data_IF_383661742316
#
_entry.id   IF_383661742316
#
_cell.length_a   1.000
_cell.length_b   1.000
_cell.length_c   1.000
_cell.angle_alpha   90.00
_cell.angle_beta   90.00
_cell.angle_gamma   90.00
#
_symmetry.space_group_name_H-M   'P 1'
#
loop_
_entity.id
_entity.type
_entity.pdbx_description
1 polymer ?
#
# COMPACT_ATOMS: atom_id res chain seq x y z
N UNK A 1 -12.97 13.47 65.58
CA UNK A 1 -12.33 13.50 64.26
C UNK A 1 -11.85 12.37 63.97
N UNK A 2 -12.32 11.27 63.41
CA UNK A 2 -12.37 10.07 62.91
C UNK A 2 -11.45 9.67 61.80
N UNK A 3 -10.02 9.23 62.10
CA UNK A 3 -8.75 9.19 61.04
C UNK A 3 -9.84 8.11 59.83
N UNK A 4 -9.64 8.56 58.52
CA UNK A 4 -10.08 8.07 57.29
C UNK A 4 -9.54 6.18 57.37
N UNK A 5 -10.46 5.05 57.83
CA UNK A 5 -9.75 4.05 56.84
C UNK A 5 -8.93 4.01 55.95
N UNK A 6 -8.02 3.20 56.61
CA UNK A 6 -6.30 2.91 55.03
C UNK A 6 -7.81 2.30 53.71
N UNK A 7 -7.05 2.87 53.02
CA UNK A 7 -7.46 2.18 51.42
C UNK A 7 -7.34 0.66 51.81
N UNK A 8 -7.93 -0.17 51.27
CA UNK A 8 -8.37 -1.27 51.50
C UNK A 8 -6.72 -1.80 49.88
N UNK A 9 -6.22 -2.83 50.77
CA UNK A 9 -4.85 -3.31 50.01
C UNK A 9 -5.35 -3.85 49.15
N UNK A 10 -6.47 -5.06 48.69
CA UNK A 10 -6.82 -5.53 47.55
C UNK A 10 -7.01 -4.65 46.28
N UNK A 11 -8.00 -3.73 46.50
CA UNK A 11 -8.48 -2.56 45.46
C UNK A 11 -7.17 -1.61 45.27
N UNK A 12 -6.32 -1.39 46.14
CA UNK A 12 -5.00 -0.80 45.40
C UNK A 12 -4.46 -1.10 44.91
N UNK A 13 -4.16 -2.76 44.93
CA UNK A 13 -3.29 -3.67 44.12
C UNK A 13 -4.43 -3.51 42.86
N UNK A 14 -5.69 -3.72 42.75
CA UNK A 14 -6.09 -3.84 41.73
C UNK A 14 -5.49 -2.43 40.68
N UNK A 15 -6.07 -1.59 41.36
CA UNK A 15 -5.73 -0.28 40.45
C UNK A 15 -4.66 -0.42 40.13
N UNK A 16 -3.65 -0.34 40.68
CA UNK A 16 -1.70 -0.61 40.29
C UNK A 16 -1.81 -1.17 39.46
N UNK A 17 -2.27 -2.50 38.88
CA UNK A 17 -2.47 -3.71 37.76
C UNK A 17 -3.03 -2.92 36.68
N UNK A 18 -4.44 -2.03 36.74
CA UNK A 18 -4.88 -1.95 35.92
C UNK A 18 -4.55 -0.38 34.83
N UNK A 19 -3.44 0.16 36.13
CA UNK A 19 -2.56 1.29 35.37
C UNK A 19 -1.58 0.79 34.80
N UNK A 20 -0.99 -0.13 34.94
CA UNK A 20 0.21 -0.38 34.28
C UNK A 20 -0.18 -2.19 33.72
N UNK A 21 -0.82 -2.27 32.95
CA UNK A 21 -0.97 -3.59 32.53
C UNK A 21 -0.16 -4.12 31.78
N UNK A 22 0.40 -5.54 32.24
CA UNK A 22 1.84 -5.92 31.33
C UNK A 22 1.40 -6.37 29.83
N UNK A 23 0.98 -5.07 29.06
CA UNK A 23 0.68 -5.43 27.64
C UNK A 23 1.81 -6.21 26.76
N UNK A 24 1.42 -7.30 26.59
CA UNK A 24 2.40 -7.71 25.59
C UNK A 24 1.38 -7.55 24.04
N UNK A 25 2.92 -6.37 23.43
CA UNK A 25 2.30 -6.12 22.10
C UNK A 25 3.43 -7.57 20.90
N UNK A 26 2.45 -8.33 20.77
CA UNK A 26 2.92 -9.33 19.71
C UNK A 26 2.53 -9.06 18.26
N UNK A 27 3.76 -9.17 17.27
CA UNK A 27 3.66 -8.53 16.23
C UNK A 27 3.06 -9.73 15.46
N UNK A 28 1.92 -9.58 15.08
CA UNK A 28 1.32 -10.56 14.05
C UNK A 28 1.63 -11.18 13.16
N UNK A 29 2.55 -10.34 12.35
CA UNK A 29 3.03 -10.24 11.28
C UNK A 29 4.64 -11.77 10.78
N UNK A 30 4.37 -11.86 9.84
CA UNK A 30 5.08 -13.39 9.43
C UNK A 30 6.74 -12.24 8.81
N UNK A 31 6.72 -11.44 8.06
CA UNK A 31 7.68 -11.01 7.46
C UNK A 31 7.82 -9.16 7.93
N UNK A 32 8.88 -8.37 7.63
CA UNK A 32 8.99 -7.47 7.93
C UNK A 32 8.62 -6.46 6.58
N UNK A 33 8.02 -5.33 6.78
CA UNK A 33 7.71 -4.81 5.76
C UNK A 33 8.63 -3.39 5.11
N UNK A 34 9.05 -2.88 4.35
CA UNK A 34 9.66 -2.19 3.69
C UNK A 34 8.67 -1.05 2.85
N UNK A 35 8.96 0.59 3.72
CA UNK A 35 8.00 1.57 3.20
C UNK A 35 8.70 1.70 1.66
N UNK A 36 7.64 2.24 0.88
CA UNK A 36 7.99 2.26 -0.49
C UNK A 36 6.47 3.19 -0.67
N UNK A 37 6.65 4.17 -1.57
CA UNK A 37 6.10 5.29 -1.92
C UNK A 37 5.91 5.27 -3.64
N UNK A 38 5.21 4.14 -4.23
CA UNK A 38 5.44 3.60 -5.29
C UNK A 38 3.76 3.66 -6.19
N UNK A 39 3.92 4.63 -7.25
CA UNK A 39 2.77 4.37 -7.80
C UNK A 39 2.64 3.16 -8.90
N UNK A 40 0.76 2.65 -8.41
CA UNK A 40 0.48 1.44 -9.26
C UNK A 40 -0.91 1.80 -9.33
N UNK A 41 -1.74 0.36 -10.70
CA UNK A 41 -2.60 0.65 -11.00
C UNK A 41 -3.47 -0.92 -10.27
N UNK A 42 -4.43 -0.26 -9.61
CA UNK A 42 -4.84 -2.26 -9.22
C UNK A 42 -6.30 -1.51 -10.13
N UNK A 43 -6.56 -3.16 -10.54
CA UNK A 43 -7.96 -3.97 -11.03
C UNK A 43 -8.57 -5.16 -10.72
N UNK A 44 -9.73 -5.14 -11.04
CA UNK A 44 -10.62 -5.77 -10.21
C UNK A 44 -11.43 -6.59 -11.50
N UNK A 45 -11.60 -7.76 -11.49
CA UNK A 45 -12.80 -8.29 -12.15
C UNK A 45 -14.12 -7.02 -12.12
N UNK A 46 -15.04 -6.81 -13.09
CA UNK A 46 -16.58 -6.35 -12.83
C UNK A 46 -15.90 -4.41 -12.81
N UNK A 47 -14.51 -3.77 -12.55
CA UNK A 47 -14.32 -2.56 -12.47
C UNK A 47 -14.52 -2.19 -13.92
N UNK A 48 -15.22 -1.45 -14.23
CA UNK A 48 -14.82 -0.54 -15.90
C UNK A 48 -13.70 0.18 -16.20
N UNK A 49 -12.57 0.42 -15.41
CA UNK A 49 -11.04 1.23 -15.12
C UNK A 49 -10.54 0.58 -14.10
N UNK A 50 -8.81 0.46 -14.33
CA UNK A 50 -7.88 0.14 -13.10
C UNK A 50 -8.02 1.70 -12.75
N UNK A 51 -7.10 1.05 -11.15
CA UNK A 51 -8.04 2.65 -10.13
C UNK A 51 -6.46 3.14 -9.77
N UNK A 52 -6.16 4.14 -9.91
CA UNK A 52 -4.81 4.49 -9.46
C UNK A 52 -4.52 4.22 -8.24
N UNK A 53 -3.31 4.05 -7.32
CA UNK A 53 -2.82 3.46 -6.32
C UNK A 53 -1.67 3.61 -5.85
N UNK A 54 -1.26 4.18 -4.27
CA UNK A 54 0.43 4.00 -4.11
C UNK A 54 0.28 2.92 -3.37
N UNK A 55 1.72 2.22 -3.57
CA UNK A 55 2.08 1.22 -2.45
C UNK A 55 2.85 1.87 -1.63
N UNK A 56 2.42 1.78 -0.20
CA UNK A 56 2.92 2.37 1.01
C UNK A 56 4.07 1.90 1.63
N UNK A 57 3.56 -0.03 1.80
CA UNK A 57 4.56 -0.44 1.65
C UNK A 57 4.79 -1.90 1.38
N UNK A 58 5.70 -2.76 1.84
CA UNK A 58 5.89 -3.78 0.52
C UNK A 58 6.87 -5.42 1.42
N UNK A 59 6.16 -6.45 1.38
CA UNK A 59 7.21 -7.68 2.09
C UNK A 59 7.10 -8.67 0.81
N UNK A 60 7.79 -9.85 1.21
CA UNK A 60 7.81 -11.01 0.05
C UNK A 60 6.15 -11.65 -0.18
N UNK A 61 5.66 -11.46 0.69
CA UNK A 61 4.14 -11.79 0.24
C UNK A 61 2.84 -11.08 0.45
N UNK A 62 3.39 -9.66 1.00
CA UNK A 62 1.87 -8.89 0.68
C UNK A 62 2.48 -7.34 0.46
N UNK A 63 1.68 -6.49 0.43
CA UNK A 63 1.96 -4.65 0.48
C UNK A 63 0.17 -4.26 0.95
N UNK A 64 0.53 -2.76 1.55
CA UNK A 64 -0.63 -1.84 1.52
C UNK A 64 -0.60 -1.45 0.43
N UNK A 65 -1.70 -0.47 0.29
CA UNK A 65 -2.09 0.66 -0.60
C UNK A 65 -2.54 1.31 -0.54
N UNK A 66 -2.74 2.68 -0.74
CA UNK A 66 -4.06 3.65 -0.86
C UNK A 66 -4.35 4.03 -2.05
N UNK A 67 -5.65 3.84 -1.99
CA UNK A 67 -6.10 4.06 -3.62
C UNK A 67 -6.70 5.53 -3.29
N UNK A 68 -6.39 5.94 -4.98
CA UNK A 68 -7.23 7.24 -5.54
C UNK A 68 -8.46 7.27 -5.41
N UNK A 69 -8.86 6.42 -5.59
CA UNK A 69 -10.61 6.09 -5.92
C UNK A 69 -11.44 5.36 -4.42
N UNK A 70 -12.58 6.33 -4.52
CA UNK A 70 -13.01 5.41 -3.33
C UNK A 70 -14.49 4.06 -4.16
N UNK A 71 -13.93 3.11 -4.00
CA UNK A 71 -14.16 1.69 -4.03
C UNK A 71 -13.97 0.76 -3.22
N UNK A 72 -15.49 0.05 -2.96
CA UNK A 72 -15.25 -1.07 -2.09
C UNK A 72 -14.91 -2.33 -2.66
N UNK A 73 -13.61 -2.75 -2.44
CA UNK A 73 -13.42 -4.08 -2.47
C UNK A 73 -13.13 -4.89 -0.98
N UNK A 74 -13.68 -6.49 -1.21
CA UNK A 74 -14.17 -7.20 -0.63
C UNK A 74 -13.17 -8.04 0.06
N UNK A 75 -12.75 -8.55 1.55
CA UNK A 75 -11.46 -9.51 1.60
C UNK A 75 -11.82 -10.60 0.31
N UNK A 76 -10.83 -11.33 0.10
CA UNK A 76 -10.96 -12.15 -0.99
C UNK A 76 -11.26 -12.05 -2.37
N UNK A 77 -11.91 -10.71 -2.69
CA UNK A 77 -11.38 -10.28 -3.93
C UNK A 77 -10.19 -10.32 -4.66
N UNK A 78 -9.87 -11.13 -5.52
CA UNK A 78 -8.87 -11.46 -6.64
C UNK A 78 -8.77 -9.99 -7.17
N UNK A 79 -7.42 -9.43 -7.28
CA UNK A 79 -6.81 -8.53 -7.79
C UNK A 79 -5.76 -8.41 -8.72
N UNK A 80 -5.43 -7.98 -9.79
CA UNK A 80 -4.14 -7.66 -10.33
C UNK A 80 -3.68 -6.20 -10.22
N UNK A 81 -2.01 -5.69 -10.33
CA UNK A 81 -1.65 -4.65 -9.98
C UNK A 81 -0.69 -4.45 -10.93
N UNK A 82 -0.56 -3.72 -12.10
CA UNK A 82 0.75 -3.19 -12.38
C UNK A 82 1.38 -1.90 -12.08
N UNK A 83 2.46 -2.03 -11.96
CA UNK A 83 3.48 -1.59 -11.23
C UNK A 83 3.99 -0.66 -12.76
N UNK A 84 4.40 0.77 -12.76
CA UNK A 84 4.83 1.13 -14.34
C UNK A 84 6.40 1.42 -13.70
N UNK A 85 7.02 1.53 -12.66
CA UNK A 85 8.50 1.75 -12.76
C UNK A 85 9.46 0.68 -12.60
N UNK A 86 8.70 -0.88 -12.38
CA UNK A 86 9.76 -1.61 -12.82
C UNK A 86 8.93 -2.53 -13.95
N UNK A 87 7.94 -2.47 -14.72
CA UNK A 87 7.22 -2.90 -15.49
C UNK A 87 6.48 -4.21 -14.75
N UNK A 88 5.83 -4.23 -14.16
CA UNK A 88 5.86 -5.45 -13.12
C UNK A 88 4.34 -5.68 -13.20
N UNK A 89 3.56 -6.62 -13.39
CA UNK A 89 2.00 -7.25 -13.19
C UNK A 89 2.30 -8.19 -11.54
N UNK A 90 1.70 -7.87 -10.64
CA UNK A 90 1.38 -8.85 -9.35
C UNK A 90 -0.26 -9.23 -9.09
N UNK A 91 -0.19 -10.16 -9.01
CA UNK A 91 -1.65 -10.48 -8.65
C UNK A 91 -1.64 -10.76 -7.07
N UNK A 92 -2.76 -11.15 -6.65
CA UNK A 92 -3.05 -10.91 -5.34
C UNK A 92 -4.12 -11.22 -4.78
N UNK A 93 -4.81 -11.30 -3.32
CA UNK A 93 -6.27 -10.73 -2.93
C UNK A 93 -6.30 -10.07 -1.51
N UNK A 94 -7.23 -9.46 -1.84
CA UNK A 94 -7.36 -8.31 -0.47
C UNK A 94 -7.96 -9.15 0.71
N UNK A 95 -6.86 -8.79 1.88
CA UNK A 95 -7.00 -9.24 3.10
C UNK A 95 -8.01 -8.39 3.83
N UNK A 96 -8.28 -6.97 3.87
CA UNK A 96 -8.66 -5.88 4.36
C UNK A 96 -8.73 -4.69 3.53
N UNK A 97 -9.51 -4.10 3.91
CA UNK A 97 -10.05 -2.41 3.74
C UNK A 97 -10.34 -1.65 4.42
N UNK A 98 -9.81 -0.17 4.70
CA UNK A 98 -10.22 0.50 6.22
C UNK A 98 -9.77 2.14 5.13
N UNK A 99 -11.59 2.43 4.13
CA UNK A 99 -11.33 3.73 3.72
C UNK A 99 -10.57 3.46 2.18
N UNK A 100 -9.90 4.09 2.29
CA UNK A 100 -8.78 4.28 0.82
C UNK A 100 -7.56 3.02 0.95
N UNK A 101 -7.29 3.17 2.35
CA UNK A 101 -6.25 1.96 2.71
C UNK A 101 -6.58 0.63 2.46
N UNK A 102 -5.94 0.01 1.73
CA UNK A 102 -5.84 -1.25 1.53
C UNK A 102 -5.06 -2.50 1.53
N UNK A 103 -4.72 -3.62 2.31
CA UNK A 103 -4.00 -4.88 2.17
C UNK A 103 -4.24 -5.75 1.22
N UNK A 104 -3.41 -6.36 0.71
CA UNK A 104 -3.37 -7.50 0.04
C UNK A 104 -2.00 -8.36 0.17
N UNK A 105 -2.53 -9.51 0.37
CA UNK A 105 -1.63 -11.01 -0.21
C UNK A 105 -1.24 -10.42 -1.71
N UNK A 106 -0.01 -11.49 -1.88
CA UNK A 106 0.25 -11.35 -3.27
C UNK A 106 0.35 -13.24 -3.29
N UNK A 107 0.17 -13.44 -4.31
CA UNK A 107 0.35 -14.58 -5.14
C UNK A 107 1.60 -14.71 -5.38
N UNK A 108 2.27 -16.00 -5.26
CA UNK A 108 3.88 -16.53 -5.00
C UNK A 108 3.98 -16.53 -6.16
N UNK A 109 3.24 -16.44 -7.40
CA UNK A 109 3.81 -16.92 -9.13
C UNK A 109 4.69 -15.77 -9.71
N UNK A 110 5.86 -16.04 -10.39
CA UNK A 110 6.72 -15.41 -11.34
C UNK A 110 5.62 -15.52 -12.65
N UNK A 111 5.79 -13.85 -13.18
CA UNK A 111 4.69 -14.31 -14.39
C UNK A 111 5.83 -14.06 -15.81
N UNK A 112 6.77 -15.02 -16.53
CA UNK A 112 6.87 -15.74 -17.76
C UNK A 112 7.99 -15.51 -17.69
N UNK A 113 8.95 -16.20 -17.92
CA UNK A 113 10.47 -16.50 -18.85
C UNK A 113 11.14 -15.58 -18.44
N UNK A 114 11.19 -14.94 -17.18
CA UNK A 114 12.58 -14.47 -16.70
C UNK A 114 13.29 -14.73 -15.55
N UNK A 115 14.47 -15.63 -15.87
CA UNK A 115 14.88 -16.53 -14.66
C UNK A 115 15.32 -15.44 -13.50
N UNK A 116 15.09 -15.96 -12.18
CA UNK A 116 14.73 -16.00 -10.76
C UNK A 116 13.43 -15.81 -9.76
N UNK A 117 13.65 -16.42 -8.78
CA UNK A 117 12.21 -16.39 -8.03
C UNK A 117 12.93 -15.00 -6.93
N UNK A 118 13.70 -14.34 -7.52
CA UNK A 118 14.42 -12.89 -6.48
C UNK A 118 13.29 -12.06 -5.98
N UNK A 119 12.53 -12.00 -5.19
CA UNK A 119 11.60 -11.16 -4.47
C UNK A 119 10.93 -9.89 -5.18
N UNK A 120 10.23 -9.80 -5.81
CA UNK A 120 9.27 -8.65 -6.70
C UNK A 120 9.26 -7.57 -5.13
N UNK A 121 10.26 -7.77 -4.43
CA UNK A 121 9.87 -6.75 -3.28
C UNK A 121 11.34 -6.22 -3.08
N UNK A 122 12.41 -7.45 -4.06
CA UNK A 122 13.99 -6.83 -4.44
C UNK A 122 13.51 -5.83 -5.61
N UNK A 123 13.16 -6.31 -6.45
CA UNK A 123 12.90 -5.50 -7.57
C UNK A 123 12.23 -3.94 -7.73
N UNK A 124 11.24 -4.08 -6.63
CA UNK A 124 10.86 -2.99 -6.25
C UNK A 124 12.06 -2.11 -5.85
N UNK A 125 12.12 -2.64 -4.78
CA UNK A 125 13.20 -1.88 -3.73
C UNK A 125 14.67 -1.65 -4.52
N UNK A 126 14.79 -2.36 -5.30
CA UNK A 126 16.30 -1.41 -6.40
C UNK A 126 15.94 -0.54 -7.24
N UNK A 127 14.15 -0.75 -8.00
CA UNK A 127 14.13 0.33 -8.52
C UNK A 127 13.81 1.68 -7.67
N UNK A 128 14.07 2.05 -6.49
CA UNK A 128 14.15 3.05 -5.64
C UNK A 128 15.02 4.04 -6.60
N UNK A 129 14.38 5.21 -7.10
CA UNK A 129 14.98 6.31 -7.70
C UNK A 129 15.50 7.11 -5.99
N UNK A 130 16.94 7.19 -6.28
CA UNK A 130 17.78 7.61 -4.52
C UNK A 130 17.35 8.96 -4.57
N UNK A 131 16.01 9.04 -3.47
CA UNK A 131 15.50 10.27 -2.66
C UNK A 131 14.78 11.26 -4.10
N UNK A 132 15.32 11.06 -5.47
CA UNK A 132 14.70 12.06 -6.40
C UNK A 132 13.60 11.63 -7.12
N UNK A 133 12.29 11.89 -6.55
CA UNK A 133 11.51 12.02 -7.43
C UNK A 133 11.45 12.48 -8.64
N UNK A 134 10.76 11.82 -9.88
CA UNK A 134 10.89 12.59 -11.33
C UNK A 134 10.82 13.64 -11.00
N UNK A 135 11.79 14.34 -11.79
CA UNK A 135 11.66 15.55 -12.35
C UNK A 135 10.47 15.76 -13.47
N UNK A 136 9.26 16.27 -12.83
CA UNK A 136 8.66 16.50 -14.30
C UNK A 136 9.16 17.48 -15.14
N UNK A 137 9.62 17.05 -15.92
CA UNK A 137 10.20 17.68 -17.40
C UNK A 137 9.27 18.42 -18.22
N UNK A 138 8.63 19.52 -17.50
CA UNK A 138 6.94 19.99 -18.36
C UNK A 138 7.24 21.33 -17.41
N UNK A 139 7.46 21.67 -16.29
CA UNK A 139 7.12 23.14 -15.88
C UNK A 139 8.18 24.08 -15.36
N UNK A 140 8.78 24.47 -16.11
CA UNK A 140 9.37 25.67 -15.90
C UNK A 140 8.40 27.31 -15.17
N UNK A 141 9.32 27.34 -13.80
CA UNK A 141 8.26 28.28 -13.43
C UNK A 141 8.77 29.51 -13.45
N UNK A 142 8.09 30.14 -14.68
CA UNK A 142 8.67 31.33 -15.36
C UNK A 142 8.34 31.49 -16.91
N UNK A 143 6.43 31.58 -17.28
CA UNK A 143 6.04 32.31 -17.87
C UNK A 143 4.31 32.50 -17.78
N UNK A 144 3.65 33.69 -17.46
CA UNK A 144 2.17 33.09 -17.50
C UNK A 144 2.08 33.08 -19.05
N UNK A 145 1.05 32.92 -19.42
CA UNK A 145 0.88 32.28 -20.20
C UNK A 145 -1.24 31.28 -20.09
N UNK A 146 -1.79 31.76 -20.71
CA UNK A 146 -3.35 31.09 -20.95
C UNK A 146 -3.27 29.53 -21.19
N UNK A 147 -3.46 29.02 -20.04
CA UNK A 147 -3.74 27.33 -20.40
C UNK A 147 -5.22 27.52 -21.82
N UNK A 148 -4.26 26.97 -23.08
CA UNK A 148 -5.13 26.61 -23.83
C UNK A 148 -5.02 24.95 -23.85
N UNK A 149 -6.12 24.40 -23.21
CA UNK A 149 -6.29 22.88 -23.58
C UNK A 149 -5.96 22.20 -24.75
N UNK A 150 -5.44 21.95 -25.53
CA UNK A 150 -4.71 21.29 -26.51
C UNK A 150 -4.95 19.69 -26.40
N UNK A 151 -5.91 18.74 -26.42
CA UNK A 151 -6.03 17.66 -26.34
C UNK A 151 -4.43 16.89 -26.97
N UNK A 152 -4.08 16.46 -26.96
CA UNK A 152 -2.85 15.31 -27.43
C UNK A 152 -3.47 13.90 -27.49
N UNK A 153 -4.04 14.06 -28.33
CA UNK A 153 -4.34 12.24 -28.46
C UNK A 153 -3.17 11.55 -29.52
N UNK A 154 -2.55 10.74 -28.46
CA UNK A 154 -1.33 9.72 -29.02
C UNK A 154 -1.19 9.05 -28.02
N UNK A 155 -2.22 8.20 -27.17
CA UNK A 155 -1.79 6.52 -26.53
C UNK A 155 -2.44 5.50 -28.06
N UNK A 156 -1.73 5.01 -28.87
CA UNK A 156 -2.22 4.13 -29.25
C UNK A 156 -2.28 2.52 -29.25
N UNK A 157 -3.51 2.69 -28.51
CA UNK A 157 -4.02 1.28 -28.36
C UNK A 157 -3.64 0.27 -29.55
N UNK A 158 -3.01 -0.78 -29.46
CA UNK A 158 -2.55 -1.53 -30.15
C UNK A 158 -4.11 -2.78 -29.77
N UNK A 159 -4.75 -2.77 -31.04
CA UNK A 159 -5.38 -3.52 -31.29
C UNK A 159 -5.40 -5.26 -31.76
N UNK A 160 -5.20 -6.29 -31.29
CA UNK A 160 -4.89 -7.28 -31.68
C UNK A 160 -6.18 -7.97 -32.01
N UNK A 161 -6.40 -8.38 -33.74
CA UNK A 161 -7.22 -9.10 -33.91
C UNK A 161 -6.59 -10.78 -33.65
#
# INVERSE_FOLDING_TARGET
>A
MSRPSAPDPELFDLFRRMRHPAVHSFEGRREPRHNCNRVAALNRDGLPAPIGCVIENLSASGCRLRLTARVVLAPEDAVSMFIPSCRRMATGRVVWQRGDEIGITLDAKPETGRTRPESWASDLMLAAPDGRSPRCRGVSAGSGGRASCAASSRAGWCRNR
#
